data_IF_176824246695
#
_entry.id   IF_176824246695
#
_cell.length_a   1.000
_cell.length_b   1.000
_cell.length_c   1.000
_cell.angle_alpha   90.00
_cell.angle_beta   90.00
_cell.angle_gamma   90.00
#
_symmetry.space_group_name_H-M   'P 1'
#
loop_
_entity.id
_entity.type
_entity.pdbx_description
1 polymer ?
#
# COMPACT_ATOMS: atom_id res chain seq x y z
N UNK A 1 2.42 7.05 3.81
CA UNK A 1 3.76 7.30 2.48
C UNK A 1 4.88 7.21 3.24
N UNK A 2 5.57 7.34 4.61
CA UNK A 2 6.81 7.48 4.32
C UNK A 2 7.01 6.43 5.49
N UNK A 3 6.07 5.64 6.32
CA UNK A 3 6.21 4.54 6.82
C UNK A 3 6.23 3.30 5.82
N UNK A 4 5.48 3.37 4.94
CA UNK A 4 5.69 2.18 3.60
C UNK A 4 7.47 2.43 3.12
N UNK A 5 7.81 3.63 2.39
CA UNK A 5 9.24 3.72 1.96
C UNK A 5 10.14 3.46 3.41
N UNK A 6 10.08 3.93 3.93
CA UNK A 6 10.94 3.43 5.27
C UNK A 6 11.25 1.92 5.79
N UNK A 7 9.79 1.18 5.44
CA UNK A 7 9.79 -0.17 5.75
C UNK A 7 10.49 -1.53 4.21
N UNK A 8 9.83 -0.97 3.10
CA UNK A 8 10.47 -0.92 2.41
C UNK A 8 12.07 -1.15 1.74
N UNK A 9 12.45 -0.04 2.16
CA UNK A 9 14.37 0.22 2.20
C UNK A 9 14.86 -0.80 3.22
N UNK A 10 14.06 -1.39 4.64
CA UNK A 10 14.60 -1.32 5.76
C UNK A 10 14.55 -3.15 5.31
N UNK A 11 13.54 -3.76 4.96
CA UNK A 11 13.76 -4.46 4.61
C UNK A 11 14.84 -5.25 3.17
N UNK A 12 14.83 -4.39 2.12
CA UNK A 12 15.76 -4.07 0.85
C UNK A 12 16.96 -4.49 1.26
N UNK A 13 17.42 -3.53 1.94
CA UNK A 13 18.70 -3.06 2.99
C UNK A 13 18.79 -5.02 3.90
N UNK A 14 17.96 -5.48 4.34
CA UNK A 14 18.42 -6.70 5.24
C UNK A 14 18.70 -7.96 4.21
N UNK A 15 17.95 -7.92 3.18
CA UNK A 15 18.10 -8.99 1.85
C UNK A 15 19.68 -8.72 1.29
N UNK A 16 20.03 -7.04 1.14
CA UNK A 16 21.36 -7.29 0.52
C UNK A 16 22.21 -7.56 1.40
N UNK A 17 22.78 -7.24 2.79
CA UNK A 17 23.43 -8.02 3.98
C UNK A 17 23.04 -9.11 4.02
N UNK A 18 21.93 -9.69 4.07
CA UNK A 18 21.87 -11.44 4.39
C UNK A 18 21.77 -12.22 3.05
N UNK A 19 21.22 -11.57 1.72
CA UNK A 19 21.33 -12.78 1.09
C UNK A 19 22.19 -12.66 -0.29
N UNK A 20 23.17 -11.60 0.16
CA UNK A 20 24.02 -11.09 -1.30
C UNK A 20 23.43 -10.53 -2.36
N UNK A 21 22.31 -9.99 -2.13
CA UNK A 21 21.32 -9.57 -3.47
C UNK A 21 21.77 -8.16 -3.79
N UNK A 22 22.00 -8.03 -4.96
CA UNK A 22 22.61 -6.90 -5.34
C UNK A 22 21.21 -5.61 -5.09
N UNK A 23 21.52 -4.47 -4.45
CA UNK A 23 20.75 -3.38 -4.35
C UNK A 23 20.17 -2.44 -5.92
N UNK A 24 18.83 -2.89 -5.82
CA UNK A 24 18.35 -3.08 -6.72
C UNK A 24 17.18 -1.81 -6.69
N UNK A 25 17.69 -0.53 -6.64
CA UNK A 25 16.50 0.92 -6.54
C UNK A 25 15.06 0.30 -7.14
N UNK A 26 15.42 -0.14 -8.60
CA UNK A 26 14.31 -0.36 -9.66
C UNK A 26 13.30 -1.15 -8.78
N UNK A 27 14.19 -2.29 -8.06
CA UNK A 27 12.82 -2.67 -7.64
C UNK A 27 12.15 -2.93 -6.11
N UNK A 28 13.05 -2.24 -5.69
CA UNK A 28 12.07 -1.19 -4.48
C UNK A 28 11.14 -0.18 -5.00
N UNK A 29 11.04 0.76 -5.81
CA UNK A 29 10.16 1.58 -6.40
C UNK A 29 9.15 0.87 -7.23
N UNK A 30 9.44 -0.56 -7.86
CA UNK A 30 8.12 -1.74 -8.08
C UNK A 30 7.52 -1.66 -6.73
N UNK A 31 8.09 -2.63 -5.73
CA UNK A 31 7.31 -3.00 -4.59
C UNK A 31 6.49 -1.44 -4.15
N UNK A 32 7.00 -0.58 -3.95
CA UNK A 32 6.39 0.16 -3.44
C UNK A 32 5.24 0.86 -4.01
N UNK A 33 5.18 0.98 -5.50
CA UNK A 33 4.23 1.37 -6.70
C UNK A 33 3.18 0.48 -6.67
N UNK A 34 3.23 -1.17 -7.05
CA UNK A 34 2.26 -1.99 -6.13
C UNK A 34 1.73 -1.78 -4.66
N UNK A 35 2.71 -1.71 -3.84
CA UNK A 35 1.36 -1.58 -2.38
C UNK A 35 1.10 -0.47 -2.59
N UNK A 36 1.51 0.72 -2.70
CA UNK A 36 0.49 1.91 -2.79
C UNK A 36 -0.29 2.13 -3.81
N UNK A 37 -0.52 1.42 -4.28
CA UNK A 37 -1.37 1.40 -5.41
C UNK A 37 -2.83 -0.10 -5.02
N UNK A 38 -2.34 -0.41 -4.81
CA UNK A 38 -3.21 -1.44 -3.07
C UNK A 38 -3.77 -0.89 -2.63
N UNK A 39 -3.11 -0.34 -1.74
CA UNK A 39 -3.31 0.54 -0.32
C UNK A 39 -4.83 2.18 -0.90
N UNK A 40 -3.84 2.36 -1.68
CA UNK A 40 -4.91 3.04 -2.71
C UNK A 40 -6.50 2.73 -3.22
N UNK A 41 -6.32 1.38 -3.73
CA UNK A 41 -7.61 0.57 -4.25
C UNK A 41 -8.37 0.15 -2.92
N UNK A 42 -7.64 -0.06 -1.90
CA UNK A 42 -8.61 -0.75 -0.80
C UNK A 42 -9.36 0.35 0.30
N UNK A 43 -8.52 1.68 0.15
CA UNK A 43 -8.83 2.92 0.54
C UNK A 43 -10.19 3.55 -0.30
N UNK A 44 -10.47 3.35 -1.57
CA UNK A 44 -11.16 3.73 -2.52
C UNK A 44 -12.84 2.57 -2.42
N UNK A 45 -12.13 1.27 -2.00
CA UNK A 45 -13.62 0.29 -1.37
C UNK A 45 -13.52 0.56 -0.21
N UNK A 46 -12.73 1.06 0.91
CA UNK A 46 -13.63 1.40 2.08
C UNK A 46 -14.73 2.57 1.75
N UNK A 47 -14.08 4.12 1.30
CA UNK A 47 -14.95 4.74 0.36
C UNK A 47 -16.05 4.97 -0.27
N UNK A 48 -16.34 3.26 -0.96
CA UNK A 48 -17.78 2.95 -1.54
C UNK A 48 -18.50 2.30 -0.56
N UNK A 49 -17.54 1.27 0.13
CA UNK A 49 -18.64 0.77 1.51
C UNK A 49 -19.53 2.10 2.22
N UNK A 50 -18.55 2.84 2.81
CA UNK A 50 -19.15 4.33 3.83
C UNK A 50 -20.11 4.97 2.74
N UNK A 51 -19.68 5.30 1.80
CA UNK A 51 -21.13 6.25 0.79
C UNK A 51 -21.96 5.02 0.56
N UNK A 52 -21.97 4.01 0.35
CA UNK A 52 -22.90 2.98 0.19
C UNK A 52 -24.28 3.02 1.71
N UNK A 53 -23.15 2.65 2.73
CA UNK A 53 -23.78 2.59 3.74
C UNK A 53 -24.50 4.03 4.38
N UNK A 54 -24.04 5.24 4.13
CA UNK A 54 -24.86 6.60 4.24
C UNK A 54 -26.08 6.66 3.34
N UNK A 55 -25.80 6.06 1.52
CA UNK A 55 -27.18 5.66 0.79
C UNK A 55 -28.13 5.31 1.23
N UNK A 56 -27.80 3.81 2.18
CA UNK A 56 -29.05 3.17 2.27
C UNK A 56 -29.47 3.70 4.34
N UNK A 57 -29.63 4.65 4.81
CA UNK A 57 -29.89 5.40 5.89
C UNK A 57 -30.85 6.09 6.04
N UNK A 58 -31.40 6.71 4.27
CA UNK A 58 -32.19 7.73 4.27
C UNK A 58 -33.28 6.69 3.71
N UNK A 59 -33.43 5.35 3.43
CA UNK A 59 -34.50 4.74 2.92
C UNK A 59 -35.45 4.16 4.16
N UNK A 60 -35.91 4.41 4.86
CA UNK A 60 -37.28 4.38 6.13
C UNK A 60 -37.28 5.48 6.73
N UNK A 61 -38.87 6.43 6.30
CA UNK A 61 -39.21 7.12 7.08
C UNK A 61 -40.85 6.87 6.54
#
# INVERSE_FOLDING_TARGET
MIILVAWVLWKHRNSCIFDNAQPSIAILTQVFHEEHHLWCLVGAQGMRALNLGHAGGLGIA
#
